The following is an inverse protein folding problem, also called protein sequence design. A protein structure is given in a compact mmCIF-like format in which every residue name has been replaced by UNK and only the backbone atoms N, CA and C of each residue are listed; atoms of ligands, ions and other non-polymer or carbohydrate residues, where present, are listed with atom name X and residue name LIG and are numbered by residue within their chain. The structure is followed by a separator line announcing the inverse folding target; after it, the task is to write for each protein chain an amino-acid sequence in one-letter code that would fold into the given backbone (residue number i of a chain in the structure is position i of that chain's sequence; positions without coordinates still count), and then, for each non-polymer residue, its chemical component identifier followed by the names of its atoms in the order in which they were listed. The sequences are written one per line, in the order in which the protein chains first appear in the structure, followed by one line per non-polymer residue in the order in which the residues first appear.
data_IF_765145036992
#
_entry.id   IF_765145036992
#
_cell.length_a   1.000
_cell.length_b   1.000
_cell.length_c   1.000
_cell.angle_alpha   90.00
_cell.angle_beta   90.00
_cell.angle_gamma   90.00
#
_symmetry.space_group_name_H-M   'P 1'
#
loop_
_entity.id
_entity.type
_entity.pdbx_description
1 polymer ?
#
# COMPACT_ATOMS: atom_id res chain seq x y z
N UNK A 1 -17.28 2.41 0.09
CA UNK A 1 -18.06 0.57 0.58
C UNK A 1 -17.86 0.59 2.36
N UNK A 2 -19.15 1.20 2.38
CA UNK A 2 -19.96 0.97 4.01
C UNK A 2 -21.05 0.52 3.71
N UNK A 3 -21.46 0.52 5.98
CA UNK A 3 -22.77 -0.43 5.74
C UNK A 3 -23.52 0.20 6.93
N UNK A 4 -24.74 0.36 7.04
CA UNK A 4 -25.22 1.48 8.28
C UNK A 4 -25.75 -0.11 9.27
N UNK A 5 -24.84 0.78 10.56
CA UNK A 5 -25.17 0.28 11.44
C UNK A 5 -25.84 1.13 12.69
N UNK A 6 -26.85 0.28 13.66
CA UNK A 6 -27.64 0.90 14.59
C UNK A 6 -26.35 1.00 15.81
N UNK A 7 -26.26 2.03 16.46
CA UNK A 7 -25.57 2.38 17.57
C UNK A 7 -26.14 3.21 18.37
N UNK A 8 -25.56 3.02 19.96
CA UNK A 8 -25.86 3.54 20.91
C UNK A 8 -24.89 4.53 21.15
N UNK A 9 -24.91 5.75 21.06
CA UNK A 9 -23.74 7.44 20.80
C UNK A 9 -23.98 7.91 22.18
N UNK A 10 -23.04 7.91 23.08
CA UNK A 10 -22.82 8.31 24.18
C UNK A 10 -22.49 10.19 23.74
N UNK A 11 -23.11 11.19 23.72
CA UNK A 11 -22.86 12.56 23.83
C UNK A 11 -23.61 13.61 25.19
N UNK A 12 -22.82 14.68 25.80
CA UNK A 12 -23.47 15.60 26.69
C UNK A 12 -24.52 14.89 27.52
N UNK A 13 -23.95 13.51 28.23
CA UNK A 13 -24.41 13.13 28.89
C UNK A 13 -25.82 12.11 28.78
N UNK A 14 -26.00 12.08 27.50
CA UNK A 14 -27.44 11.79 26.99
C UNK A 14 -26.84 10.16 26.43
N UNK A 15 -27.62 8.80 26.15
CA UNK A 15 -27.01 7.92 25.70
C UNK A 15 -28.30 7.76 24.04
N UNK A 16 -27.92 8.08 23.11
CA UNK A 16 -29.18 7.83 21.81
C UNK A 16 -28.65 6.85 20.67
N UNK A 17 -30.06 6.39 20.46
CA UNK A 17 -29.73 5.15 19.16
C UNK A 17 -29.72 5.84 18.09
N UNK A 18 -28.85 5.68 17.34
CA UNK A 18 -28.52 6.22 15.89
C UNK A 18 -28.05 5.26 15.02
N UNK A 19 -28.23 5.92 13.60
CA UNK A 19 -27.79 5.16 12.71
C UNK A 19 -26.03 5.60 12.42
N UNK A 20 -24.90 5.04 12.04
CA UNK A 20 -23.85 5.30 12.07
C UNK A 20 -23.47 4.09 10.81
N UNK A 21 -22.35 4.75 9.96
CA UNK A 21 -21.41 4.42 8.88
C UNK A 21 -20.39 3.48 9.02
N UNK A 22 -20.68 2.15 9.37
CA UNK A 22 -19.32 1.63 9.22
C UNK A 22 -18.43 1.29 7.83
N UNK A 23 -16.80 1.60 8.05
CA UNK A 23 -16.45 0.44 6.61
C UNK A 23 -16.54 -0.96 6.46
N UNK A 24 -16.82 -1.48 5.35
CA UNK A 24 -16.61 -2.88 5.36
C UNK A 24 -15.61 -4.04 5.27
N UNK A 25 -15.10 -4.33 6.52
CA UNK A 25 -13.96 -5.03 5.78
C UNK A 25 -14.49 -6.72 5.57
N UNK A 26 -13.82 -7.55 4.47
CA UNK A 26 -14.00 -8.59 4.01
C UNK A 26 -12.77 -9.60 3.55
N UNK A 27 -12.36 -10.90 3.89
CA UNK A 27 -11.19 -11.61 3.73
C UNK A 27 -11.20 -11.46 2.19
N UNK A 28 -10.04 -11.28 1.50
CA UNK A 28 -9.73 -10.89 -0.23
C UNK A 28 -8.60 -12.58 0.07
N UNK A 29 -9.18 -13.80 -0.81
CA UNK A 29 -8.70 -15.22 -0.97
C UNK A 29 -7.64 -14.55 -2.39
N UNK A 30 -6.28 -14.11 -2.66
CA UNK A 30 -5.51 -13.88 -3.59
C UNK A 30 -4.91 -15.10 -3.92
N UNK A 31 -5.36 -15.99 -5.23
CA UNK A 31 -4.55 -16.72 -6.03
C UNK A 31 -3.97 -16.15 -7.07
N UNK A 32 -3.00 -17.05 -7.55
CA UNK A 32 -1.95 -17.39 -8.61
C UNK A 32 -1.98 -18.32 -9.55
N UNK A 33 -2.49 -18.44 -10.92
CA UNK A 33 -2.30 -19.40 -11.59
C UNK A 33 -0.84 -19.30 -12.80
N UNK A 34 0.12 -20.41 -12.67
CA UNK A 34 0.88 -19.66 -13.51
C UNK A 34 1.81 -21.30 -13.81
N UNK A 35 2.16 -21.54 -15.15
CA UNK A 35 3.24 -22.67 -15.54
C UNK A 35 4.49 -22.96 -14.73
N UNK A 36 4.76 -24.53 -14.66
CA UNK A 36 5.84 -24.92 -14.07
C UNK A 36 6.05 -25.47 -14.96
N UNK A 37 6.90 -25.67 -15.95
CA UNK A 37 7.08 -26.41 -17.05
C UNK A 37 6.06 -26.40 -17.69
N UNK A 38 5.58 -27.23 -18.26
CA UNK A 38 4.22 -28.17 -19.16
C UNK A 38 3.44 -28.14 -18.45
N UNK A 39 3.15 -27.93 -16.84
CA UNK A 39 2.29 -27.96 -16.05
C UNK A 39 1.64 -26.98 -15.91
N UNK A 40 0.04 -26.71 -15.77
CA UNK A 40 -0.46 -25.40 -14.87
C UNK A 40 -0.54 -25.39 -13.07
N UNK A 41 0.38 -24.69 -12.64
CA UNK A 41 -0.22 -24.69 -11.17
C UNK A 41 -1.30 -23.54 -10.97
N UNK A 42 -1.75 -23.81 -9.34
CA UNK A 42 -2.66 -22.65 -8.87
C UNK A 42 -1.91 -22.82 -7.16
N UNK A 43 -1.66 -21.99 -6.67
CA UNK A 43 -1.25 -21.45 -5.52
C UNK A 43 -2.38 -20.59 -5.08
N UNK A 44 -2.52 -20.86 -3.52
CA UNK A 44 -3.20 -19.68 -2.70
C UNK A 44 -1.86 -18.74 -2.41
N UNK A 45 -1.93 -17.22 -2.54
CA UNK A 45 -0.33 -16.70 -1.46
C UNK A 45 -1.12 -15.76 -1.14
N UNK A 46 -1.93 -15.53 -0.44
CA UNK A 46 -2.73 -14.81 0.63
C UNK A 46 -3.88 -14.83 0.89
N UNK A 47 -4.28 -14.08 2.27
CA UNK A 47 -5.65 -14.07 2.59
C UNK A 47 -5.64 -12.69 3.12
N UNK A 48 -6.17 -11.88 3.07
CA UNK A 48 -6.07 -9.97 3.69
C UNK A 48 -7.36 -9.89 3.51
N UNK A 49 -7.69 -9.33 4.90
CA UNK A 49 -8.27 -8.43 5.00
C UNK A 49 -8.78 -6.73 4.49
N UNK A 50 -9.67 -6.95 3.62
CA UNK A 50 -9.99 -5.47 2.69
C UNK A 50 -11.29 -4.86 2.62
N UNK A 51 -10.97 -3.70 2.44
CA UNK A 51 -12.13 -2.99 1.82
C UNK A 51 -12.70 -3.35 0.55
N UNK A 52 -13.73 -4.06 0.75
CA UNK A 52 -14.35 -4.23 -1.07
C UNK A 52 -13.91 -3.41 -1.90
N UNK A 53 -13.59 -3.77 -3.07
CA UNK A 53 -13.36 -2.88 -4.12
C UNK A 53 -12.14 -2.41 -5.02
N UNK A 54 -11.94 -1.99 -5.85
CA UNK A 54 -10.63 -2.19 -6.21
C UNK A 54 -9.16 -3.40 -6.03
N UNK A 55 -10.30 -4.88 -5.53
CA UNK A 55 -9.03 -6.44 -5.42
C UNK A 55 -8.21 -6.05 -6.89
N UNK A 56 -8.61 -5.57 -8.12
CA UNK A 56 -7.16 -6.08 -8.80
C UNK A 56 -6.15 -5.38 -8.77
N UNK A 57 -6.43 -3.63 -8.46
CA UNK A 57 -4.89 -3.40 -7.75
C UNK A 57 -4.53 -3.48 -6.43
N UNK A 58 -5.35 -4.15 -5.63
CA UNK A 58 -4.76 -4.47 -4.29
C UNK A 58 -3.94 -5.76 -5.20
N UNK A 59 -4.58 -6.79 -6.05
CA UNK A 59 -3.53 -8.11 -6.13
C UNK A 59 -2.78 -7.82 -6.82
N UNK A 60 -2.22 -7.42 -8.34
CA UNK A 60 -1.27 -6.43 -8.41
C UNK A 60 -0.26 -6.04 -7.98
N UNK A 61 -0.68 -4.93 -6.72
CA UNK A 61 0.06 -4.48 -6.02
C UNK A 61 0.95 -4.96 -5.06
N UNK A 62 0.25 -6.41 -4.50
CA UNK A 62 0.50 -7.12 -3.63
C UNK A 62 1.46 -8.28 -4.65
N UNK A 63 1.64 -8.66 -5.50
CA UNK A 63 2.09 -9.24 -6.23
C UNK A 63 3.65 -8.87 -6.89
N UNK A 64 3.49 -7.44 -7.03
CA UNK A 64 4.50 -6.53 -7.13
C UNK A 64 5.35 -6.15 -6.45
N UNK A 65 4.59 -5.28 -5.37
CA UNK A 65 5.75 -5.67 -3.88
C UNK A 65 5.78 -6.63 -3.40
N UNK A 66 5.64 -7.69 -3.20
CA UNK A 66 6.35 -8.79 -2.88
C UNK A 66 7.17 -9.52 -3.82
N UNK A 67 7.29 -9.03 -5.38
CA UNK A 67 8.24 -9.71 -5.50
C UNK A 67 7.47 -10.78 -6.49
N UNK A 68 6.96 -11.19 -6.31
CA UNK A 68 6.28 -12.73 -7.31
C UNK A 68 6.25 -12.10 -8.45
N UNK A 69 5.68 -10.95 -9.36
CA UNK A 69 5.86 -10.43 -10.55
C UNK A 69 7.12 -9.32 -10.36
N UNK A 70 8.00 -9.06 -11.17
CA UNK A 70 8.64 -7.75 -11.79
C UNK A 70 8.40 -6.83 -12.59
N UNK A 71 6.97 -7.45 -13.76
CA UNK A 71 6.66 -6.50 -15.08
C UNK A 71 5.41 -6.84 -15.19
N UNK A 72 4.52 -6.01 -14.68
CA UNK A 72 3.06 -5.90 -15.04
C UNK A 72 2.41 -6.58 -16.49
N UNK A 73 3.13 -6.64 -17.44
CA UNK A 73 2.88 -7.47 -18.78
C UNK A 73 3.16 -8.86 -18.26
N UNK A 74 3.42 -9.70 -17.30
CA UNK A 74 3.26 -11.52 -17.21
C UNK A 74 1.92 -11.53 -16.94
N UNK A 75 0.72 -10.45 -16.31
CA UNK A 75 -0.45 -10.35 -16.32
C UNK A 75 -0.99 -10.89 -17.35
N UNK A 76 -1.69 -12.65 -17.90
CA UNK A 76 -2.56 -12.49 -18.87
C UNK A 76 -3.87 -12.06 -18.49
N UNK A 77 -3.97 -12.80 -17.52
CA UNK A 77 -5.76 -12.32 -17.00
C UNK A 77 -6.29 -12.22 -15.42
N UNK A 78 -6.88 -11.48 -14.86
CA UNK A 78 -7.27 -11.27 -13.45
C UNK A 78 -8.87 -11.77 -13.50
N UNK A 79 -9.09 -12.73 -12.75
CA UNK A 79 -10.51 -12.74 -12.36
C UNK A 79 -10.97 -13.01 -10.82
N UNK A 80 -11.95 -12.17 -10.81
CA UNK A 80 -12.93 -12.04 -9.69
C UNK A 80 -13.54 -13.48 -9.42
N UNK A 81 -13.22 -14.53 -8.11
CA UNK A 81 -14.27 -15.53 -8.36
C UNK A 81 -14.74 -16.44 -7.15
N UNK A 82 -15.40 -17.33 -7.19
CA UNK A 82 -15.73 -17.70 -5.53
C UNK A 82 -17.47 -17.96 -5.49
N UNK A 83 -17.87 -18.00 -3.91
CA UNK A 83 -19.29 -17.75 -3.45
C UNK A 83 -19.13 -15.87 -3.40
N UNK A 84 -20.70 -15.66 -4.18
CA UNK A 84 -20.85 -13.99 -3.59
C UNK A 84 -21.14 -14.01 -2.16
N UNK A 85 -20.97 -13.10 -1.17
CA UNK A 85 -21.37 -12.97 -0.06
C UNK A 85 -22.53 -12.03 0.05
N UNK A 86 -23.61 -13.07 0.18
CA UNK A 86 -25.04 -12.52 0.07
C UNK A 86 -25.53 -11.12 0.78
N UNK A 87 -24.44 -10.72 1.62
CA UNK A 87 -24.97 -9.43 2.16
C UNK A 87 -24.40 -8.13 1.43
N UNK A 88 -23.37 -8.24 0.39
CA UNK A 88 -22.65 -7.30 -0.09
C UNK A 88 -22.63 -7.47 -1.42
N UNK A 89 -23.02 -8.18 -2.28
CA UNK A 89 -22.33 -8.50 -3.53
C UNK A 89 -20.67 -9.05 -3.95
N UNK A 90 -20.07 -9.28 -3.01
CA UNK A 90 -18.43 -9.34 -3.56
C UNK A 90 -18.10 -10.54 -3.88
N UNK A 91 -17.01 -10.83 -4.22
CA UNK A 91 -16.43 -12.06 -4.32
C UNK A 91 -15.25 -12.23 -3.62
N UNK A 92 -14.94 -13.12 -2.53
CA UNK A 92 -14.07 -13.10 -1.86
C UNK A 92 -12.45 -13.94 -2.43
N UNK A 93 -12.69 -14.14 -4.02
CA UNK A 93 -11.27 -14.89 -4.18
C UNK A 93 -11.29 -13.97 -5.64
N UNK A 94 -9.21 -13.81 -5.84
CA UNK A 94 -9.12 -13.51 -6.63
C UNK A 94 -8.38 -14.09 -7.75
N UNK A 95 -7.97 -14.51 -9.00
CA UNK A 95 -7.32 -15.23 -9.69
C UNK A 95 -6.43 -14.37 -10.42
N UNK A 96 -4.98 -14.82 -10.30
CA UNK A 96 -3.95 -13.94 -11.21
C UNK A 96 -3.52 -15.42 -12.04
N UNK A 97 -3.64 -15.21 -13.56
CA UNK A 97 -2.83 -16.07 -14.51
C UNK A 97 -1.78 -14.89 -15.15
N UNK A 98 -0.38 -15.80 -15.19
CA UNK A 98 0.56 -15.39 -15.56
C UNK A 98 0.79 -16.06 -17.28
N UNK A 99 0.84 -15.09 -18.06
CA UNK A 99 1.69 -15.07 -19.52
C UNK A 99 2.80 -16.21 -19.54
N UNK A 100 3.80 -15.72 -18.87
CA UNK A 100 4.79 -16.25 -18.72
C UNK A 100 5.84 -16.82 -17.40
N UNK A 101 5.94 -17.79 -16.88
CA UNK A 101 6.26 -18.44 -16.01
C UNK A 101 7.71 -18.75 -15.79
N UNK A 102 8.78 -18.22 -16.70
CA UNK A 102 10.14 -18.91 -16.58
C UNK A 102 10.57 -17.48 -15.62
N UNK A 103 10.16 -16.39 -15.67
CA UNK A 103 10.70 -15.50 -14.69
C UNK A 103 9.67 -15.34 -12.95
N UNK A 104 8.78 -16.65 -12.99
CA UNK A 104 8.26 -16.34 -11.66
C UNK A 104 8.78 -16.83 -10.55
N UNK A 105 8.96 -15.77 -9.65
CA UNK A 105 9.88 -16.26 -8.14
C UNK A 105 9.38 -17.43 -7.20
N UNK A 106 9.22 -18.64 -8.01
CA UNK A 106 8.52 -19.73 -6.88
C UNK A 106 9.05 -20.26 -5.53
N UNK A 107 9.97 -19.74 -5.06
CA UNK A 107 10.40 -19.83 -4.12
C UNK A 107 10.03 -18.44 -3.35
N UNK A 108 9.99 -17.82 -3.50
CA UNK A 108 9.25 -16.50 -3.06
C UNK A 108 7.66 -16.81 -2.76
N UNK A 109 6.81 -17.52 -3.63
CA UNK A 109 5.68 -17.70 -3.73
C UNK A 109 5.37 -19.12 -2.57
N UNK A 110 6.36 -19.86 -2.65
CA UNK A 110 6.64 -20.59 -1.38
C UNK A 110 6.57 -20.32 -0.14
N UNK A 111 7.70 -18.94 -0.01
CA UNK A 111 8.04 -18.39 1.38
C UNK A 111 6.62 -17.59 1.98
N UNK A 112 5.86 -16.66 1.09
CA UNK A 112 4.42 -16.30 1.54
C UNK A 112 3.58 -17.64 1.78
N UNK A 113 3.26 -18.15 1.64
CA UNK A 113 2.69 -19.60 1.88
C UNK A 113 2.96 -19.61 3.02
N UNK A 114 3.94 -20.04 3.37
CA UNK A 114 4.48 -20.65 5.22
C UNK A 114 4.51 -18.87 5.94
N UNK A 115 4.20 -18.25 5.28
CA UNK A 115 4.19 -17.15 6.19
C UNK A 115 2.86 -16.26 6.58
N UNK A 116 1.72 -16.80 6.63
CA UNK A 116 0.72 -16.60 6.38
C UNK A 116 0.03 -16.66 8.34
N UNK A 117 1.19 -16.25 9.23
CA UNK A 117 0.76 -15.89 10.52
C UNK A 117 0.78 -14.65 10.78
N UNK A 118 0.32 -14.00 11.00
CA UNK A 118 0.10 -12.41 11.76
C UNK A 118 1.36 -11.53 12.33
N UNK A 119 2.58 -12.15 11.91
CA UNK A 119 3.55 -11.40 12.24
C UNK A 119 4.75 -11.49 10.68
N UNK A 120 4.86 -10.64 9.89
CA UNK A 120 5.07 -10.41 8.48
C UNK A 120 6.85 -10.54 8.63
N UNK A 121 7.18 -11.06 9.45
CA UNK A 121 8.97 -11.08 9.97
C UNK A 121 9.52 -12.09 10.66
N UNK A 122 9.08 -13.21 10.27
CA UNK A 122 9.46 -14.36 10.68
C UNK A 122 10.27 -15.12 9.49
N UNK A 123 11.73 -14.61 9.56
CA UNK A 123 12.92 -15.25 8.81
C UNK A 123 13.79 -14.10 7.83
N UNK A 124 14.67 -13.84 8.57
CA UNK A 124 15.70 -13.05 7.29
C UNK A 124 14.89 -12.12 6.20
N UNK A 125 14.14 -11.38 7.54
CA UNK A 125 14.12 -9.71 6.88
C UNK A 125 14.97 -9.10 7.18
N UNK A 126 16.09 -9.38 7.12
CA UNK A 126 17.79 -8.41 6.96
C UNK A 126 17.21 -7.66 6.62
N UNK A 127 17.53 -6.06 6.41
CA UNK A 127 18.23 -5.03 5.79
C UNK A 127 18.42 -5.75 4.32
N UNK A 128 19.62 -6.73 4.38
CA UNK A 128 20.47 -7.50 3.55
C UNK A 128 19.65 -8.43 2.58
N UNK A 129 18.32 -8.59 2.50
CA UNK A 129 17.57 -9.59 1.82
C UNK A 129 16.86 -8.12 0.69
N UNK A 130 16.54 -7.07 1.51
CA UNK A 130 16.38 -6.55 0.28
C UNK A 130 17.29 -5.81 -0.58
N UNK A 131 18.49 -5.57 0.05
CA UNK A 131 19.99 -5.07 -0.94
C UNK A 131 19.52 -6.24 -2.11
N UNK A 132 19.45 -7.81 -1.90
CA UNK A 132 19.53 -8.95 -2.79
C UNK A 132 18.24 -8.71 -3.57
N UNK A 133 17.13 -8.13 -3.34
CA UNK A 133 16.36 -8.08 -4.28
C UNK A 133 16.39 -6.73 -5.18
N UNK A 134 16.95 -5.55 -4.47
CA UNK A 134 16.78 -4.14 -5.06
C UNK A 134 18.47 -4.07 -4.99
N UNK A 135 19.66 -3.86 -6.25
CA UNK A 135 20.15 -3.27 -6.05
C UNK A 135 20.71 -1.77 -6.41
N UNK A 136 19.87 -1.05 -7.23
CA UNK A 136 19.62 0.30 -7.06
C UNK A 136 18.83 1.38 -5.85
N UNK A 137 19.61 2.36 -5.73
CA UNK A 137 18.67 3.21 -4.77
C UNK A 137 17.96 3.92 -5.65
N UNK A 138 16.72 4.47 -5.44
CA UNK A 138 15.62 4.75 -5.59
C UNK A 138 16.68 6.71 -6.51
N UNK A 139 16.20 6.62 -7.19
CA UNK A 139 16.71 8.10 -8.03
C UNK A 139 16.19 9.28 -7.63
N UNK A 140 17.00 10.13 -6.96
CA UNK A 140 16.14 11.79 -6.80
C UNK A 140 15.98 12.91 -6.80
N UNK A 141 14.86 13.60 -7.34
CA UNK A 141 14.90 14.73 -8.21
C UNK A 141 16.04 15.67 -7.83
N UNK A 142 16.63 16.36 -9.09
CA UNK A 142 17.67 17.16 -8.60
C UNK A 142 16.93 18.41 -7.66
N UNK A 143 15.78 18.44 -7.44
CA UNK A 143 15.15 19.67 -6.89
C UNK A 143 15.09 18.90 -5.54
N UNK A 144 15.24 19.77 -4.46
CA UNK A 144 14.70 19.89 -3.33
C UNK A 144 12.81 20.14 -2.90
N UNK A 145 12.48 19.39 -2.09
CA UNK A 145 11.02 19.45 -1.60
C UNK A 145 10.70 20.76 -0.94
N UNK A 146 9.65 21.39 -1.40
CA UNK A 146 9.54 22.53 -0.27
C UNK A 146 8.62 21.67 0.62
N UNK A 147 8.74 22.50 2.22
CA UNK A 147 7.70 22.04 3.05
C UNK A 147 7.01 22.30 3.15
N UNK A 148 6.04 23.87 2.67
CA UNK A 148 4.45 23.83 2.45
C UNK A 148 4.00 22.62 1.32
N UNK A 149 4.55 21.64 0.45
CA UNK A 149 4.04 20.49 0.15
C UNK A 149 4.21 19.59 0.87
N UNK A 150 5.26 19.29 1.96
CA UNK A 150 4.85 18.53 2.53
C UNK A 150 4.06 18.57 3.86
N UNK A 151 3.71 19.62 4.32
CA UNK A 151 2.70 20.06 5.63
C UNK A 151 1.28 20.01 4.72
N UNK A 152 1.34 20.15 3.74
CA UNK A 152 -0.22 19.64 2.59
C UNK A 152 -0.61 18.89 2.17
N UNK A 153 0.27 18.35 1.72
CA UNK A 153 -0.09 16.74 1.37
C UNK A 153 -0.58 15.98 2.46
N UNK A 154 -1.04 15.75 3.79
CA UNK A 154 -1.83 15.31 4.26
C UNK A 154 -3.18 15.93 4.20
N UNK A 155 -3.46 16.63 4.23
CA UNK A 155 -4.74 17.93 4.23
C UNK A 155 -5.38 16.86 2.73
N UNK A 156 -4.55 17.41 1.39
CA UNK A 156 -4.65 17.43 0.45
C UNK A 156 -5.33 15.78 0.40
N UNK A 157 -4.65 14.53 0.62
CA UNK A 157 -5.17 13.55 1.29
C UNK A 157 -6.24 13.35 1.53
N UNK A 158 -6.77 13.74 2.62
CA UNK A 158 -7.59 13.66 3.43
C UNK A 158 -8.90 13.95 3.00
N UNK A 159 -8.69 15.39 2.06
CA UNK A 159 -9.72 16.03 1.49
C UNK A 159 -10.65 14.68 0.02
N UNK A 160 -9.34 13.84 -0.33
CA UNK A 160 -9.88 12.99 -1.47
C UNK A 160 -10.41 11.82 -0.70
N UNK A 161 -10.10 11.49 0.71
CA UNK A 161 -10.27 10.14 1.18
C UNK A 161 -12.34 10.20 1.38
N UNK A 162 -12.60 9.61 0.27
CA UNK A 162 -14.42 9.55 0.32
C UNK A 162 -14.55 8.77 1.19
N UNK A 163 -13.89 7.48 1.40
CA UNK A 163 -14.49 6.40 2.61
C UNK A 163 -14.27 6.65 4.01
N UNK A 164 -13.27 7.95 3.99
CA UNK A 164 -13.03 8.02 5.29
C UNK A 164 -14.23 9.39 6.27
N UNK A 165 -14.56 10.04 4.93
CA UNK A 165 -15.32 11.00 5.04
C UNK A 165 -16.70 10.25 5.44
N UNK A 166 -17.29 9.11 5.27
CA UNK A 166 -18.36 8.97 5.65
C UNK A 166 -18.22 7.80 6.94
N UNK A 167 -17.34 7.12 7.08
CA UNK A 167 -16.83 6.35 8.54
C UNK A 167 -15.88 6.30 9.25
N UNK A 168 -15.05 7.38 9.14
CA UNK A 168 -13.73 7.71 9.95
C UNK A 168 -12.73 6.40 10.23
N UNK A 169 -12.97 5.41 9.96
CA UNK A 169 -12.37 3.98 9.96
C UNK A 169 -11.61 3.27 8.99
N UNK A 170 -10.89 4.08 8.26
CA UNK A 170 -10.17 3.82 7.05
C UNK A 170 -9.31 4.50 6.55
N UNK A 171 -7.85 3.06 6.40
CA UNK A 171 -6.70 4.35 5.62
C UNK A 171 -6.49 4.93 4.63
N UNK A 172 -5.33 5.52 4.45
CA UNK A 172 -4.86 6.13 2.53
C UNK A 172 -3.68 6.06 2.29
N UNK A 173 -3.35 6.01 1.11
CA UNK A 173 -2.23 5.94 0.70
C UNK A 173 -2.46 6.69 -0.83
N UNK A 174 -1.54 7.90 -1.07
CA UNK A 174 -1.83 8.90 -1.94
C UNK A 174 -0.35 9.21 -2.54
N UNK A 175 -0.15 8.88 -4.16
CA UNK A 175 0.95 9.34 -4.81
C UNK A 175 0.88 10.86 -5.37
N UNK A 176 1.84 12.02 -5.00
CA UNK A 176 1.97 12.95 -5.36
C UNK A 176 3.02 13.46 -6.60
N UNK A 177 2.82 14.21 -6.86
CA UNK A 177 4.02 14.87 -8.45
C UNK A 177 4.60 15.45 -6.94
N UNK A 178 6.40 16.27 -7.75
CA UNK A 178 7.08 16.89 -6.82
C UNK A 178 6.65 17.85 -6.31
N UNK A 179 5.63 18.80 -7.28
CA UNK A 179 5.17 19.94 -7.06
C UNK A 179 3.79 19.38 -6.23
N UNK A 180 3.60 19.12 -5.94
CA UNK A 180 2.30 18.97 -4.51
C UNK A 180 0.92 18.48 -5.06
N UNK A 181 1.06 18.19 -6.26
CA UNK A 181 -0.70 17.07 -7.34
C UNK A 181 -0.93 16.31 -6.41
N UNK A 182 -2.11 15.68 -6.18
CA UNK A 182 -2.29 14.45 -5.51
C UNK A 182 -2.75 13.77 -7.80
N UNK A 183 -1.67 12.70 -8.13
CA UNK A 183 -2.07 11.92 -9.12
C UNK A 183 -3.23 10.82 -8.60
N UNK A 184 -3.00 9.98 -8.04
CA UNK A 184 -3.67 9.50 -7.22
C UNK A 184 -4.34 8.96 -5.93
N UNK A 185 -5.20 8.58 -4.91
CA UNK A 185 -5.12 7.70 -4.07
C UNK A 185 -6.18 6.47 -3.89
N UNK A 186 -5.67 5.62 -3.12
CA UNK A 186 -6.78 4.34 -2.58
C UNK A 186 -6.67 4.61 -1.51
N UNK A 187 -7.88 3.92 -1.03
CA UNK A 187 -8.59 3.50 0.60
C UNK A 187 -8.34 2.27 0.94
N UNK A 188 -8.33 1.56 2.35
CA UNK A 188 -8.50 0.52 2.71
C UNK A 188 -8.59 0.75 4.72
N UNK A 189 -9.24 -0.16 4.76
CA UNK A 189 -9.16 -0.58 6.11
C UNK A 189 -7.74 -1.01 7.07
N UNK A 190 -7.01 -1.45 5.81
CA UNK A 190 -5.23 -2.03 6.31
C UNK A 190 -4.25 -1.07 5.32
N UNK A 191 -4.00 -0.11 6.43
CA UNK A 191 -2.58 0.35 5.59
C UNK A 191 -2.01 0.23 4.70
N UNK A 192 -1.44 -1.19 4.90
CA UNK A 192 -0.76 -2.32 3.46
C UNK A 192 -1.69 -2.24 2.34
N UNK A 193 -2.49 -2.65 2.65
CA UNK A 193 -3.94 -2.62 1.36
C UNK A 193 -3.88 -1.55 0.25
N UNK A 194 -4.09 -0.65 1.07
CA UNK A 194 -4.22 1.09 0.79
C UNK A 194 -2.88 1.44 -0.11
N UNK A 195 -1.72 0.71 0.50
CA UNK A 195 -0.16 0.90 -0.48
C UNK A 195 -0.49 0.08 -1.65
N UNK A 196 -1.05 -1.00 -1.32
CA UNK A 196 -0.86 -1.50 -2.70
C UNK A 196 -2.26 -1.65 -3.52
N UNK A 197 -3.25 -1.24 -3.12
CA UNK A 197 -4.21 -0.68 -4.12
C UNK A 197 -3.54 0.03 -4.88
N UNK A 198 -2.99 1.11 -4.36
CA UNK A 198 -2.15 2.55 -5.21
C UNK A 198 -1.45 2.06 -5.90
N UNK A 199 -0.32 0.95 -5.10
CA UNK A 199 0.58 0.81 -6.42
C UNK A 199 -0.09 -0.31 -7.76
N UNK A 200 -1.01 -1.26 -7.74
CA UNK A 200 -1.31 -1.74 -8.19
C UNK A 200 -2.04 -0.93 -9.73
N UNK A 201 -3.37 0.27 -8.75
CA UNK A 201 -3.21 1.41 -10.05
C UNK A 201 -1.84 1.88 -10.67
N UNK A 202 -1.58 2.83 -9.91
CA UNK A 202 -0.13 3.30 -10.20
C UNK A 202 0.82 2.17 -11.72
N UNK A 203 1.01 1.17 -11.58
CA UNK A 203 1.39 0.19 -12.35
C UNK A 203 0.49 -0.19 -13.92
N UNK A 204 -0.86 -0.42 -13.40
CA UNK A 204 -1.92 -0.95 -14.29
C UNK A 204 -1.76 0.85 -15.48
N UNK A 205 -1.79 1.77 -14.92
CA UNK A 205 -2.29 3.29 -15.71
C UNK A 205 -1.35 3.76 -16.07
N UNK A 206 0.10 2.96 -15.53
CA UNK A 206 1.80 3.68 -15.90
C UNK A 206 1.58 5.04 -15.80
N UNK A 207 1.16 5.43 -14.14
CA UNK A 207 1.40 6.51 -13.82
C UNK A 207 2.87 6.27 -12.93
N UNK A 208 3.55 6.04 -12.62
CA UNK A 208 4.61 5.92 -11.69
C UNK A 208 5.94 7.08 -12.48
N UNK A 209 6.27 7.98 -13.12
CA UNK A 209 7.30 8.87 -13.06
C UNK A 209 8.78 8.81 -12.40
N UNK A 210 9.75 8.12 -12.98
CA UNK A 210 11.18 8.29 -12.27
C UNK A 210 11.06 9.98 -12.20
N UNK A 211 11.60 10.23 -10.13
CA UNK A 211 12.09 11.03 -9.53
C UNK A 211 11.70 12.03 -9.20
N UNK A 212 10.08 12.17 -9.86
CA UNK A 212 9.05 13.33 -9.73
C UNK A 212 8.14 13.01 -8.77
N UNK A 213 8.10 11.80 -8.23
CA UNK A 213 7.01 11.53 -7.25
C UNK A 213 6.71 11.06 -5.81
N UNK A 214 6.58 11.45 -4.94
CA UNK A 214 5.90 10.87 -3.67
C UNK A 214 5.07 10.27 -3.22
N UNK A 215 4.71 9.62 -1.93
CA UNK A 215 3.96 8.99 -1.34
C UNK A 215 3.92 9.74 -0.20
N UNK A 216 2.39 9.91 0.30
CA UNK A 216 1.71 9.99 1.70
C UNK A 216 0.66 9.50 1.82
N UNK A 217 1.41 8.59 3.17
CA UNK A 217 0.28 7.92 4.12
C UNK A 217 -0.63 8.47 5.07
N UNK A 218 -1.81 7.91 5.49
CA UNK A 218 -3.02 8.25 6.41
C UNK A 218 -2.39 7.90 7.92
N UNK A 219 -1.40 7.03 7.89
CA UNK A 219 -1.06 6.11 9.20
C UNK A 219 0.61 6.56 9.79
N UNK A 220 0.66 5.31 10.30
CA UNK A 220 2.14 4.94 11.07
C UNK A 220 3.17 4.43 9.66
N UNK A 221 4.36 4.74 9.57
CA UNK A 221 5.28 4.29 8.73
C UNK A 221 6.29 3.13 8.89
N UNK A 222 5.99 1.95 8.87
CA UNK A 222 6.63 0.82 9.21
C UNK A 222 7.65 0.14 8.43
N UNK A 223 8.58 -0.86 8.43
CA UNK A 223 9.40 -1.72 7.63
C UNK A 223 8.62 -1.61 6.70
N UNK A 224 7.70 -2.42 6.37
CA UNK A 224 6.84 -3.16 5.20
C UNK A 224 6.54 -1.75 3.98
N UNK A 225 5.92 -0.69 4.60
CA UNK A 225 5.49 0.46 4.02
C UNK A 225 6.65 0.89 3.32
N UNK A 226 8.08 1.08 3.63
CA UNK A 226 9.17 1.80 3.39
C UNK A 226 9.51 1.06 2.02
N UNK A 227 9.33 -0.65 2.34
CA UNK A 227 10.30 -1.22 1.58
C UNK A 227 9.26 -1.54 -0.01
N UNK A 228 7.80 -1.55 0.07
CA UNK A 228 7.12 -1.46 -0.78
C UNK A 228 7.06 -0.28 -1.43
N UNK A 229 6.92 1.26 -0.97
CA UNK A 229 7.62 2.32 -1.85
C UNK A 229 9.25 2.54 -2.21
N UNK A 230 10.01 1.87 -1.84
CA UNK A 230 11.66 1.63 -2.07
C UNK A 230 11.25 0.80 -3.85
N UNK A 231 10.99 -0.65 -3.31
CA UNK A 231 10.83 -1.53 -4.55
C UNK A 231 10.19 -0.59 -5.87
N UNK A 232 8.96 0.26 -5.92
CA UNK A 232 8.56 0.93 -6.84
C UNK A 232 9.68 2.28 -6.87
N UNK A 233 10.72 2.23 -6.69
CA UNK A 233 11.37 3.52 -7.09
C UNK A 233 11.05 4.84 -6.34
N UNK A 234 10.12 4.93 -5.39
CA UNK A 234 9.70 6.13 -4.65
C UNK A 234 10.95 6.41 -3.82
N UNK A 235 11.26 7.88 -3.91
CA UNK A 235 12.75 8.55 -2.76
C UNK A 235 12.20 9.26 -1.99
N UNK A 236 10.82 9.54 -1.61
CA UNK A 236 10.32 9.99 -0.57
C UNK A 236 9.19 9.39 -0.21
N UNK A 237 8.38 9.12 1.36
CA UNK A 237 7.69 9.18 1.67
C UNK A 237 7.11 9.62 2.90
N UNK A 238 6.07 10.22 3.16
CA UNK A 238 5.53 11.03 4.01
C UNK A 238 4.22 10.56 4.48
N UNK A 239 4.16 10.21 6.38
CA UNK A 239 3.10 9.82 7.20
C UNK A 239 2.81 10.85 8.12
N UNK A 240 1.47 11.03 8.48
CA UNK A 240 0.97 11.31 9.49
C UNK A 240 1.29 11.08 10.73
N UNK A 241 0.88 9.59 10.86
CA UNK A 241 1.84 8.81 12.05
C UNK A 241 3.64 8.63 11.86
N UNK A 242 3.88 7.94 13.44
CA UNK A 242 5.29 8.04 13.60
C UNK A 242 5.76 6.78 12.64
N UNK A 243 7.30 6.66 11.89
CA UNK A 243 7.84 5.71 11.01
C UNK A 243 8.34 4.77 12.65
N UNK A 244 8.81 3.41 12.23
CA UNK A 244 9.14 2.70 13.34
C UNK A 244 10.66 3.00 13.21
N UNK A 245 11.64 2.27 13.73
CA UNK A 245 12.91 2.39 13.91
C UNK A 245 13.93 1.02 12.78
N UNK A 246 12.95 0.34 12.46
CA UNK A 246 13.72 -0.58 11.06
C UNK A 246 13.20 0.27 10.19
N UNK A 247 11.86 1.15 9.97
CA UNK A 247 11.91 2.02 8.61
C UNK A 247 12.91 3.06 8.44
N UNK A 248 13.36 3.61 9.55
CA UNK A 248 13.83 4.69 9.48
C UNK A 248 15.34 4.31 9.36
N UNK A 249 15.83 2.54 9.73
CA UNK A 249 17.06 2.18 9.47
C UNK A 249 17.09 1.96 7.36
N UNK A 250 16.45 1.34 7.21
CA UNK A 250 15.87 0.94 5.77
C UNK A 250 15.87 2.23 4.69
N UNK A 251 15.59 3.35 5.30
CA UNK A 251 15.19 4.73 4.39
C UNK A 251 16.43 5.22 4.53
N UNK A 252 17.64 5.13 5.72
CA UNK A 252 19.16 5.80 5.16
C UNK A 252 19.46 5.24 4.30
N UNK A 253 19.59 3.49 4.60
CA UNK A 253 20.34 2.71 3.91
C UNK A 253 20.32 2.73 2.30
N UNK A 254 18.92 2.87 1.91
CA UNK A 254 18.29 3.19 0.63
C UNK A 254 18.40 4.83 0.43
N UNK A 255 18.78 5.62 0.76
CA UNK A 255 19.43 7.08 0.76
C UNK A 255 17.21 7.36 0.40
N UNK A 256 16.05 6.88 0.85
CA UNK A 256 14.77 7.82 1.08
C UNK A 256 14.78 8.37 1.84
N UNK A 257 14.48 10.05 1.46
CA UNK A 257 13.72 10.88 2.65
C UNK A 257 12.44 10.26 3.28
N UNK A 258 12.17 10.41 4.67
CA UNK A 258 11.40 9.73 5.34
C UNK A 258 11.10 10.85 6.33
N UNK A 259 9.50 11.23 6.16
CA UNK A 259 8.94 12.36 7.39
C UNK A 259 7.88 12.11 7.66
N UNK A 260 7.37 11.92 8.92
CA UNK A 260 6.59 11.63 9.99
C UNK A 260 6.28 12.45 10.78
N UNK A 261 4.91 12.23 11.51
CA UNK A 261 4.39 13.48 12.39
C UNK A 261 3.81 14.70 11.64
N UNK A 262 3.18 14.55 10.22
CA UNK A 262 2.76 15.78 9.57
C UNK A 262 1.74 16.59 10.19
N UNK A 263 1.79 17.66 10.79
CA UNK A 263 0.78 18.70 11.26
C UNK A 263 0.41 19.87 10.60
N UNK A 264 -0.09 21.01 10.81
CA UNK A 264 -0.57 21.89 10.03
C UNK A 264 0.40 22.51 9.93
N UNK A 265 1.70 22.75 11.20
CA UNK A 265 2.49 23.56 10.99
C UNK A 265 4.35 23.10 11.16
N UNK A 266 4.23 21.50 11.78
CA UNK A 266 5.39 21.15 11.72
C UNK A 266 5.82 19.31 11.46
N UNK A 267 6.54 19.17 11.37
CA UNK A 267 6.55 18.03 11.15
C UNK A 267 8.13 17.10 11.23
N UNK A 268 8.47 15.69 11.70
CA UNK A 268 10.12 15.39 11.71
C UNK A 268 10.59 14.89 10.22
N UNK A 269 11.74 15.15 9.81
CA UNK A 269 12.41 14.56 9.04
C UNK A 269 13.70 13.18 9.88
N UNK A 270 12.91 12.21 9.38
CA UNK A 270 13.91 10.89 10.55
C UNK A 270 15.11 10.54 8.89
N UNK A 271 15.14 10.74 7.74
CA UNK A 271 16.20 10.81 6.85
C UNK A 271 16.32 11.49 5.82
N UNK A 272 17.94 11.77 5.48
CA UNK A 272 17.90 12.48 4.16
C UNK A 272 17.23 14.07 4.23
N UNK A 273 17.61 14.78 5.60
CA UNK A 273 17.20 16.53 5.16
C UNK A 273 17.27 17.25 4.59
N UNK A 274 18.39 16.92 3.89
CA UNK A 274 18.88 17.61 3.13
C UNK A 274 18.42 17.86 1.81
N UNK A 275 17.56 16.87 1.57
CA UNK A 275 16.61 17.21 0.36
C UNK A 275 15.45 18.06 0.87
N UNK A 276 15.07 18.37 1.84
CA UNK A 276 13.75 19.33 2.35
C UNK A 276 14.82 20.65 2.24
N UNK A 277 13.70 21.26 1.76
CA UNK A 277 13.57 23.04 1.67
C UNK A 277 12.87 23.67 2.12
N UNK A 278 13.30 24.58 3.54
CA UNK A 278 12.91 24.75 4.63
C UNK A 278 12.44 26.04 5.04
N UNK A 279 13.40 26.98 3.48
CA UNK A 279 13.00 27.88 3.80
C UNK A 279 12.45 28.94 2.55
#
# INVERSE_FOLDING_TARGET
MNSKYKISKYKNNKLDNVEDYISIEEPLEINLKYKDGKNWKKENLSITMRTPGDDENLSVGFLYNEQIITDINWIEKIESYGENNGQYDFRNKILITLNNSDNVNISQVKRNFLMNSSCGVCGKTSLDALETLKKDKPKHPNKKINKKIIIKSPEILKENQTQFSITGGIHASGLFSNDGNLIAVKEDVGRHNALDKLIGETLQKRLLKENDQFITCSGRLNFELVQKALINNIGLMIGVGAPTSLAIDLANRFDMTLVGFVKQDSFNIYSNSQRVEIN
#
